data_IF_615474582266
#
_entry.id   IF_615474582266
#
_cell.length_a   1.000
_cell.length_b   1.000
_cell.length_c   1.000
_cell.angle_alpha   90.00
_cell.angle_beta   90.00
_cell.angle_gamma   90.00
#
_symmetry.space_group_name_H-M   'P 1'
#
loop_
_entity.id
_entity.type
_entity.pdbx_description
1 polymer ?
#
# COMPACT_ATOMS: atom_id res chain seq x y z
N UNK A 1 11.37 24.12 -41.20
CA UNK A 1 11.34 24.93 -40.34
C UNK A 1 11.31 24.27 -38.68
N UNK A 2 12.27 23.92 -38.10
CA UNK A 2 12.10 23.48 -36.83
C UNK A 2 11.71 24.70 -36.31
N UNK A 3 10.53 24.68 -35.25
CA UNK A 3 10.07 25.30 -34.22
C UNK A 3 11.12 24.62 -32.98
N UNK A 4 12.10 25.39 -32.78
CA UNK A 4 12.68 25.40 -31.66
C UNK A 4 11.88 26.21 -30.47
N UNK A 5 11.21 25.19 -29.40
CA UNK A 5 10.23 25.47 -28.43
C UNK A 5 11.18 26.49 -27.56
N UNK A 6 11.60 27.50 -27.19
CA UNK A 6 12.36 28.02 -26.61
C UNK A 6 11.39 27.87 -24.91
N UNK A 7 12.01 27.11 -24.52
CA UNK A 7 11.48 27.01 -23.08
C UNK A 7 11.41 28.45 -21.86
N UNK A 8 10.83 28.67 -21.40
CA UNK A 8 10.81 29.93 -20.93
C UNK A 8 12.29 29.69 -20.11
N UNK A 9 13.23 30.41 -19.94
CA UNK A 9 13.89 30.31 -19.39
C UNK A 9 14.53 30.41 -17.57
N UNK A 10 12.99 30.79 -17.11
CA UNK A 10 12.76 31.70 -16.05
C UNK A 10 12.53 30.05 -14.88
N UNK A 11 11.96 28.94 -15.41
CA UNK A 11 12.09 27.82 -14.72
C UNK A 11 13.30 27.42 -14.26
N UNK A 12 14.17 27.56 -14.77
CA UNK A 12 15.90 26.55 -14.98
C UNK A 12 16.69 27.29 -14.05
N UNK A 13 16.56 28.59 -13.20
CA UNK A 13 17.65 28.77 -12.25
C UNK A 13 16.92 28.43 -11.06
N UNK A 14 18.03 27.25 -10.77
CA UNK A 14 17.60 26.94 -8.92
C UNK A 14 19.08 26.94 -8.24
N UNK A 15 19.37 27.88 -7.29
CA UNK A 15 20.23 27.85 -6.50
C UNK A 15 21.58 26.48 -6.31
N UNK A 16 22.39 26.77 -6.78
CA UNK A 16 23.20 25.10 -5.69
C UNK A 16 22.84 24.76 -4.46
N UNK A 17 22.20 25.25 -4.01
CA UNK A 17 21.60 24.89 -2.32
C UNK A 17 20.02 24.75 -2.43
N UNK A 18 19.13 24.86 -3.51
CA UNK A 18 17.84 24.16 -3.59
C UNK A 18 18.08 22.73 -4.38
N UNK A 19 19.33 22.64 -5.51
CA UNK A 19 19.48 21.23 -5.96
C UNK A 19 20.29 20.35 -4.78
N UNK A 20 21.08 20.86 -4.13
CA UNK A 20 21.39 19.89 -3.12
C UNK A 20 20.72 19.18 -1.69
N UNK A 21 19.49 19.93 -1.55
CA UNK A 21 18.08 20.14 -0.87
C UNK A 21 17.38 19.26 -1.62
N UNK A 22 17.14 18.97 -2.67
CA UNK A 22 16.77 18.64 -3.21
C UNK A 22 16.96 16.80 -3.22
N UNK A 23 18.56 16.78 -3.70
CA UNK A 23 19.12 15.53 -3.67
C UNK A 23 18.48 14.89 -2.54
N UNK A 24 19.38 15.48 -1.31
CA UNK A 24 18.54 14.52 0.20
C UNK A 24 17.17 14.78 0.45
N UNK A 25 16.10 15.00 0.01
CA UNK A 25 14.69 14.76 -0.26
C UNK A 25 14.68 13.89 -1.21
N UNK A 26 15.56 13.57 -2.17
CA UNK A 26 15.60 12.92 -3.08
C UNK A 26 16.17 11.18 -2.12
N UNK A 27 17.29 11.17 -1.74
CA UNK A 27 17.83 10.26 -0.45
C UNK A 27 16.50 9.74 0.39
N UNK A 28 15.98 10.81 1.24
CA UNK A 28 15.06 10.54 2.25
C UNK A 28 13.65 9.63 1.66
N UNK A 29 13.38 10.28 0.05
CA UNK A 29 12.15 9.52 -0.22
C UNK A 29 12.20 8.12 -0.95
N UNK A 30 13.21 7.47 -1.47
CA UNK A 30 13.80 6.85 -1.51
C UNK A 30 14.62 5.97 -0.67
N UNK A 31 14.29 5.87 0.74
CA UNK A 31 15.13 5.22 1.93
C UNK A 31 15.04 3.49 1.83
N UNK A 32 15.75 3.35 0.97
CA UNK A 32 16.52 1.97 0.78
C UNK A 32 17.43 1.98 1.73
N UNK A 33 18.23 3.08 2.95
CA UNK A 33 18.87 3.32 3.89
C UNK A 33 18.62 2.75 4.75
N UNK A 34 19.68 2.00 5.74
CA UNK A 34 19.30 0.85 6.43
C UNK A 34 19.92 1.37 7.90
N UNK A 35 19.39 3.18 8.14
CA UNK A 35 20.38 3.77 8.81
C UNK A 35 19.82 4.41 9.96
N UNK A 36 18.26 4.43 10.08
CA UNK A 36 17.20 4.85 11.11
C UNK A 36 16.89 3.94 12.17
N UNK A 37 16.62 3.65 13.47
CA UNK A 37 16.03 3.19 14.02
C UNK A 37 14.54 1.98 13.88
N UNK A 38 14.17 2.68 12.77
CA UNK A 38 12.77 2.29 12.46
C UNK A 38 12.74 1.65 10.99
N UNK A 39 13.57 1.23 10.53
CA UNK A 39 14.02 0.27 9.53
C UNK A 39 13.97 0.74 8.32
N UNK A 40 13.75 0.50 6.81
CA UNK A 40 13.52 0.84 5.73
C UNK A 40 12.10 0.95 5.54
N UNK A 41 11.83 2.11 4.57
CA UNK A 41 10.68 3.06 4.73
C UNK A 41 10.13 2.42 3.30
N UNK A 42 8.68 2.04 3.57
CA UNK A 42 7.68 1.51 2.14
C UNK A 42 7.38 3.13 1.40
N UNK A 43 7.41 4.27 2.21
CA UNK A 43 7.09 5.60 1.48
C UNK A 43 7.65 5.59 -0.12
N UNK A 44 7.04 6.23 -0.80
CA UNK A 44 7.16 6.33 -1.95
C UNK A 44 6.62 7.09 -2.17
N UNK A 45 7.61 8.62 -2.25
CA UNK A 45 6.90 9.77 -2.48
C UNK A 45 7.47 10.09 -4.37
N UNK A 46 6.75 10.10 -5.60
CA UNK A 46 6.94 10.73 -6.57
C UNK A 46 7.30 12.27 -6.69
N UNK A 47 8.32 12.94 -7.01
CA UNK A 47 8.22 14.96 -7.08
C UNK A 47 7.26 14.90 -8.21
N UNK A 48 6.69 16.31 -7.97
CA UNK A 48 5.63 16.56 -8.80
C UNK A 48 6.15 17.32 -9.99
N UNK A 49 7.23 18.15 -9.87
CA UNK A 49 8.00 18.76 -10.82
C UNK A 49 9.42 18.38 -11.77
N UNK A 50 9.47 18.76 -12.92
CA UNK A 50 9.70 18.20 -14.01
C UNK A 50 11.51 18.10 -13.41
N UNK A 51 11.92 19.24 -12.56
CA UNK A 51 13.47 18.75 -12.36
C UNK A 51 13.84 18.09 -10.61
N UNK A 52 12.75 18.27 -10.15
CA UNK A 52 13.35 16.88 -8.87
C UNK A 52 12.92 15.67 -9.48
N UNK A 53 11.84 15.03 -10.77
CA UNK A 53 11.47 13.97 -11.03
C UNK A 53 13.20 13.44 -11.69
N UNK A 54 13.46 14.58 -12.76
CA UNK A 54 15.04 14.15 -13.18
C UNK A 54 15.91 13.95 -12.24
N UNK A 55 16.17 14.63 -11.16
CA UNK A 55 17.26 14.56 -10.33
C UNK A 55 16.79 13.34 -9.36
N UNK A 56 15.24 12.95 -9.18
CA UNK A 56 15.08 11.46 -8.48
C UNK A 56 16.02 10.55 -9.18
N UNK A 57 15.41 10.44 -10.49
CA UNK A 57 15.80 9.27 -11.63
C UNK A 57 17.14 9.07 -11.48
N UNK A 58 18.20 10.27 -11.69
CA UNK A 58 19.60 10.21 -12.10
C UNK A 58 19.96 9.83 -10.34
N UNK A 59 19.71 10.39 -9.62
CA UNK A 59 19.69 9.85 -7.42
C UNK A 59 19.78 8.28 -8.10
N UNK A 60 18.13 7.61 -8.50
CA UNK A 60 18.30 6.36 -8.43
C UNK A 60 19.03 5.36 -9.37
N UNK A 61 19.81 6.10 -10.54
CA UNK A 61 20.62 5.21 -11.64
C UNK A 61 22.52 5.44 -10.60
N UNK A 62 22.43 6.08 -9.44
CA UNK A 62 23.33 5.83 -9.21
C UNK A 62 23.86 5.44 -7.54
N UNK A 63 22.74 4.54 -7.49
CA UNK A 63 22.22 3.92 -5.87
C UNK A 63 23.15 2.44 -6.07
N UNK A 64 23.78 2.28 -4.99
CA UNK A 64 24.90 1.17 -5.20
C UNK A 64 23.71 0.10 -5.02
N UNK A 65 24.21 -1.02 -5.84
CA UNK A 65 23.54 -2.15 -7.14
C UNK A 65 22.74 -2.75 -5.48
N UNK A 66 23.43 -3.25 -4.29
CA UNK A 66 23.30 -3.71 -2.56
C UNK A 66 21.99 -2.99 -2.36
N UNK A 67 21.93 -1.91 -2.55
CA UNK A 67 20.93 -0.77 -1.83
C UNK A 67 19.38 -1.40 -2.44
N UNK A 68 19.58 -1.81 -4.05
CA UNK A 68 18.51 -1.98 -4.94
C UNK A 68 17.67 -2.72 -4.31
N UNK A 69 18.32 -3.82 -3.28
CA UNK A 69 17.38 -4.80 -2.79
C UNK A 69 17.17 -4.37 -1.05
N UNK A 70 16.02 -4.46 -0.26
CA UNK A 70 15.92 -4.65 1.07
C UNK A 70 14.82 -5.74 1.45
N UNK A 71 14.71 -6.08 2.63
CA UNK A 71 13.76 -6.67 3.03
C UNK A 71 12.53 -6.20 3.75
N UNK A 72 11.44 -6.20 3.41
CA UNK A 72 9.78 -5.61 4.28
C UNK A 72 10.01 -6.37 5.58
N UNK A 73 9.29 -5.90 5.83
CA UNK A 73 8.63 -6.40 7.72
C UNK A 73 7.87 -7.01 7.34
N UNK A 74 7.66 -8.33 8.01
CA UNK A 74 6.58 -9.06 7.59
C UNK A 74 5.86 -8.82 9.20
N UNK A 75 5.25 -8.79 9.18
CA UNK A 75 3.89 -9.34 10.24
C UNK A 75 3.67 -10.49 10.68
N UNK A 76 3.97 -11.73 10.91
CA UNK A 76 3.62 -12.96 10.94
C UNK A 76 3.05 -13.54 12.41
N UNK A 77 2.47 -14.22 12.19
CA UNK A 77 1.21 -15.23 13.24
C UNK A 77 0.77 -16.46 12.49
N UNK A 78 0.07 -17.17 13.18
CA UNK A 78 -0.32 -18.55 13.22
C UNK A 78 -1.26 -18.30 11.68
N UNK A 79 -2.05 -17.50 11.69
CA UNK A 79 -3.05 -16.96 10.64
C UNK A 79 -2.60 -17.18 9.27
N UNK A 80 -1.21 -16.51 9.46
CA UNK A 80 -0.49 -16.39 8.36
C UNK A 80 0.54 -14.64 8.06
N UNK A 81 0.49 -13.50 7.22
CA UNK A 81 1.42 -12.86 7.50
C UNK A 81 0.61 -11.64 6.90
N UNK A 82 1.18 -10.44 7.44
CA UNK A 82 0.43 -9.22 6.72
C UNK A 82 1.84 -8.30 6.65
N UNK A 83 2.12 -7.52 5.38
CA UNK A 83 3.24 -7.00 4.94
C UNK A 83 3.02 -5.67 4.08
N UNK A 84 3.48 -4.64 4.32
CA UNK A 84 2.95 -3.10 4.19
C UNK A 84 4.16 -3.37 2.84
N UNK A 85 3.67 -2.61 1.37
CA UNK A 85 4.67 -2.85 0.44
C UNK A 85 5.37 -1.74 -0.35
N UNK A 86 4.16 -0.79 0.03
CA UNK A 86 4.43 0.42 -0.27
C UNK A 86 3.49 1.60 0.28
N UNK A 87 3.44 2.78 0.63
CA UNK A 87 2.59 3.64 0.75
C UNK A 87 3.52 5.16 0.61
N UNK A 88 2.28 6.07 0.39
CA UNK A 88 2.77 7.66 -0.06
C UNK A 88 2.18 8.20 0.75
N UNK A 89 2.66 9.08 0.91
CA UNK A 89 2.52 10.52 2.00
C UNK A 89 0.62 11.09 1.95
N UNK A 90 -0.03 10.83 0.51
CA UNK A 90 -0.97 11.61 0.27
C UNK A 90 -2.04 10.51 -0.19
N UNK A 91 -1.84 9.37 -0.71
CA UNK A 91 -2.52 8.42 -1.19
C UNK A 91 -2.84 7.10 -0.85
N UNK A 92 -2.29 7.22 0.60
CA UNK A 92 -2.59 5.60 1.37
C UNK A 92 -1.42 4.39 1.01
N UNK A 93 -1.56 3.59 1.42
CA UNK A 93 -0.88 1.91 1.27
C UNK A 93 -1.21 1.21 0.63
N UNK A 94 -0.41 -0.02 0.22
CA UNK A 94 -0.63 -1.19 -0.35
C UNK A 94 0.05 -2.03 0.25
N UNK A 95 -0.72 -3.13 0.82
CA UNK A 95 0.03 -4.29 1.19
C UNK A 95 -0.56 -5.59 0.93
N UNK A 96 0.67 -6.52 1.30
CA UNK A 96 0.17 -8.20 1.07
C UNK A 96 -0.43 -8.85 2.10
N UNK A 97 -1.51 -9.62 2.13
CA UNK A 97 -1.71 -9.94 3.29
C UNK A 97 -1.94 -11.83 2.81
N UNK A 98 -0.90 -12.95 3.24
CA UNK A 98 -1.36 -14.07 3.15
C UNK A 98 -2.01 -14.71 4.57
N UNK A 99 -3.26 -15.60 4.10
CA UNK A 99 -4.41 -16.33 4.99
C UNK A 99 -3.86 -17.92 4.76
N UNK A 100 -3.70 -18.55 5.65
CA UNK A 100 -3.49 -19.69 6.16
C UNK A 100 -4.62 -20.41 5.27
N UNK A 101 -4.73 -21.46 5.18
CA UNK A 101 -6.32 -22.76 4.60
C UNK A 101 -7.16 -22.36 5.79
N UNK A 102 -8.43 -22.39 5.84
CA UNK A 102 -9.87 -22.03 6.22
C UNK A 102 -9.39 -20.80 7.70
N UNK A 103 -8.42 -20.25 7.00
CA UNK A 103 -8.76 -18.90 8.10
C UNK A 103 -9.18 -17.77 7.68
N UNK A 104 -10.40 -17.03 8.49
CA UNK A 104 -10.69 -16.04 8.77
C UNK A 104 -10.05 -14.67 9.37
N UNK A 105 -10.09 -13.73 8.23
CA UNK A 105 -8.84 -12.22 9.14
C UNK A 105 -10.01 -10.88 8.61
N UNK A 106 -9.80 -10.04 9.24
CA UNK A 106 -10.85 -9.10 9.40
C UNK A 106 -11.73 -8.88 10.72
N UNK A 107 -12.86 -9.02 10.20
CA UNK A 107 -13.99 -8.79 11.62
C UNK A 107 -13.99 -7.87 12.37
N UNK A 108 -14.38 -6.58 11.42
CA UNK A 108 -14.33 -4.96 11.75
C UNK A 108 -14.52 -3.94 10.34
N UNK A 109 -15.02 -3.13 10.91
CA UNK A 109 -15.43 -2.02 10.44
C UNK A 109 -14.50 -0.79 10.34
N UNK A 110 -14.60 0.42 9.51
CA UNK A 110 -13.91 1.79 9.30
C UNK A 110 -14.99 2.46 9.36
N UNK A 111 -14.84 3.94 10.10
CA UNK A 111 -15.92 4.81 9.86
C UNK A 111 -15.60 5.65 8.48
N UNK A 112 -14.43 6.13 8.37
CA UNK A 112 -13.96 6.87 6.67
C UNK A 112 -13.08 6.19 5.79
N UNK A 113 -12.30 4.87 6.79
CA UNK A 113 -11.18 4.32 5.90
C UNK A 113 -12.01 3.14 4.85
N UNK A 114 -11.69 3.46 3.92
CA UNK A 114 -11.92 2.28 2.77
C UNK A 114 -10.80 1.70 2.33
N UNK A 115 -11.19 0.99 1.53
CA UNK A 115 -9.99 -0.62 1.23
C UNK A 115 -10.60 -1.55 0.16
N UNK A 116 -9.51 -1.79 -0.69
CA UNK A 116 -9.77 -2.29 -1.87
C UNK A 116 -9.05 -3.81 -1.33
N UNK A 117 -9.77 -5.05 -1.78
CA UNK A 117 -9.39 -6.53 -1.83
C UNK A 117 -9.13 -6.68 -2.89
N UNK A 118 -7.96 -7.45 -3.20
CA UNK A 118 -7.41 -8.12 -4.69
C UNK A 118 -7.09 -9.09 -4.31
N UNK A 119 -7.46 -10.13 -4.58
CA UNK A 119 -7.12 -11.97 -4.38
C UNK A 119 -5.98 -12.05 -5.93
N UNK A 120 -5.05 -12.49 -5.54
CA UNK A 120 -4.33 -12.44 -6.69
C UNK A 120 -3.61 -14.38 -6.76
N UNK A 121 -4.03 -15.25 -5.48
CA UNK A 121 -4.06 -16.40 -6.05
C UNK A 121 -4.77 -17.40 -4.34
N UNK A 122 -4.99 -18.19 -4.34
CA UNK A 122 -5.98 -19.20 -4.41
C UNK A 122 -7.68 -19.01 -3.95
N UNK A 123 -8.27 -19.34 -3.18
CA UNK A 123 -9.87 -19.21 -3.39
C UNK A 123 -10.72 -19.01 -2.22
N UNK A 124 -11.00 -17.56 -2.11
CA UNK A 124 -11.45 -17.05 -0.92
C UNK A 124 -12.81 -16.13 -0.94
N UNK A 125 -13.47 -16.22 0.08
CA UNK A 125 -15.02 -15.63 1.05
C UNK A 125 -14.68 -14.30 0.92
N UNK A 126 -15.11 -13.10 0.34
CA UNK A 126 -15.49 -11.96 1.24
C UNK A 126 -16.79 -11.61 1.43
N UNK A 127 -16.81 -11.00 3.15
CA UNK A 127 -18.20 -11.02 3.62
C UNK A 127 -18.17 -9.45 3.96
N UNK A 128 -19.54 -9.09 3.80
CA UNK A 128 -19.68 -7.73 4.11
C UNK A 128 -20.83 -7.84 4.75
N UNK A 129 -21.10 -6.88 5.92
CA UNK A 129 -22.34 -6.36 6.79
C UNK A 129 -22.60 -4.99 7.07
N UNK A 130 -23.53 -4.11 6.61
CA UNK A 130 -23.94 -2.89 6.96
C UNK A 130 -24.27 -3.08 8.45
N UNK A 131 -23.32 -2.12 8.99
CA UNK A 131 -23.60 -1.66 10.17
C UNK A 131 -25.22 -1.65 10.80
N UNK A 132 -25.71 -2.53 11.73
CA UNK A 132 -26.92 -1.98 11.77
C UNK A 132 -28.03 -2.38 11.22
N UNK A 133 -27.80 -3.27 10.50
CA UNK A 133 -28.14 -4.55 9.51
C UNK A 133 -27.68 -5.91 9.59
N UNK A 134 -28.38 -7.01 9.69
CA UNK A 134 -28.29 -8.11 9.22
C UNK A 134 -27.70 -8.68 8.20
N UNK A 135 -28.29 -7.66 6.77
CA UNK A 135 -27.40 -8.75 5.47
C UNK A 135 -26.35 -8.69 5.14
N UNK A 136 -25.97 -10.07 4.78
CA UNK A 136 -24.28 -10.27 4.19
C UNK A 136 -24.71 -10.27 3.09
N UNK A 137 -23.36 -9.34 2.67
CA UNK A 137 -22.83 -9.16 1.22
C UNK A 137 -21.63 -10.39 0.65
N UNK A 138 -22.32 -11.42 -0.10
CA UNK A 138 -20.98 -12.29 0.16
C UNK A 138 -20.28 -12.08 -1.66
N UNK A 139 -19.08 -12.77 -1.56
CA UNK A 139 -18.07 -12.50 -2.93
C UNK A 139 -17.17 -13.41 -2.60
N UNK A 140 -17.12 -14.66 -3.55
CA UNK A 140 -16.11 -15.16 -3.97
C UNK A 140 -15.54 -14.75 -4.82
N UNK A 141 -14.27 -14.98 -4.54
CA UNK A 141 -13.12 -14.42 -5.46
C UNK A 141 -12.01 -15.15 -5.31
N UNK A 142 -11.04 -15.38 -6.19
CA UNK A 142 -9.75 -16.54 -6.63
C UNK A 142 -8.89 -15.78 -7.81
N UNK A 143 -7.42 -15.99 -7.20
CA UNK A 143 -6.45 -15.69 -8.15
C UNK A 143 -6.29 -16.30 -9.65
N UNK A 144 -7.54 -17.10 -10.04
CA UNK A 144 -7.97 -17.77 -11.59
C UNK A 144 -8.73 -15.96 -12.59
N UNK A 145 -9.88 -16.05 -11.64
CA UNK A 145 -10.41 -14.00 -11.75
C UNK A 145 -10.09 -13.08 -11.36
N UNK A 146 -8.80 -12.21 -11.35
CA UNK A 146 -8.52 -10.83 -10.42
C UNK A 146 -10.13 -10.36 -10.89
N UNK A 147 -10.15 -9.83 -9.37
CA UNK A 147 -11.11 -8.94 -9.45
C UNK A 147 -11.33 -8.39 -7.89
N UNK A 148 -11.24 -6.84 -8.14
CA UNK A 148 -11.58 -5.79 -6.84
C UNK A 148 -12.82 -5.73 -6.10
N UNK A 149 -12.77 -6.19 -4.61
CA UNK A 149 -13.65 -5.83 -3.64
C UNK A 149 -13.51 -4.63 -3.40
N UNK A 150 -14.65 -3.77 -3.14
CA UNK A 150 -14.21 -2.56 -1.84
C UNK A 150 -15.13 -2.69 -1.02
N UNK A 151 -14.05 -2.58 0.31
CA UNK A 151 -14.88 -2.14 1.39
C UNK A 151 -15.31 -1.44 2.05
N UNK A 152 -16.58 -1.11 1.81
CA UNK A 152 -17.10 0.26 2.24
C UNK A 152 -17.21 0.83 3.57
N UNK A 153 -16.66 1.97 3.92
CA UNK A 153 -16.83 2.81 5.16
C UNK A 153 -18.59 2.02 5.51
N UNK A 154 -18.68 1.90 6.89
CA UNK A 154 -19.70 1.67 8.04
C UNK A 154 -20.80 -0.04 7.60
N UNK A 155 -19.05 -0.64 7.14
CA UNK A 155 -19.55 -2.11 6.98
C UNK A 155 -18.55 -3.01 7.09
N UNK A 156 -18.86 -3.53 8.28
CA UNK A 156 -18.36 -4.91 8.76
C UNK A 156 -17.72 -5.65 7.96
N UNK A 157 -16.47 -6.58 7.74
CA UNK A 157 -16.11 -6.89 6.82
C UNK A 157 -15.15 -7.91 6.81
N UNK A 158 -14.92 -8.69 6.22
CA UNK A 158 -13.93 -9.92 6.86
C UNK A 158 -13.62 -10.52 5.46
N UNK A 159 -12.36 -12.11 5.38
CA UNK A 159 -12.02 -12.28 4.28
C UNK A 159 -11.62 -13.74 4.75
N UNK A 160 -12.12 -14.93 3.98
CA UNK A 160 -12.18 -16.08 4.25
C UNK A 160 -11.46 -17.13 3.35
N UNK A 161 -10.00 -17.40 3.82
CA UNK A 161 -9.42 -18.47 2.65
C UNK A 161 -10.37 -20.01 3.01
N UNK A 162 -11.17 -20.01 1.90
CA UNK A 162 -11.75 -21.30 1.24
C UNK A 162 -10.99 -22.99 1.06
N UNK A 163 -9.87 -22.64 0.55
CA UNK A 163 -9.00 -23.93 0.91
C UNK A 163 -8.47 -24.78 1.78
N UNK A 164 -8.46 -25.87 1.91
CA UNK A 164 -8.26 -26.88 3.19
C UNK A 164 -6.52 -26.86 2.90
N UNK A 165 -5.99 -26.47 2.12
CA UNK A 165 -4.23 -26.60 1.58
C UNK A 165 -3.42 -25.97 0.97
N UNK A 166 -3.96 -24.82 0.66
CA UNK A 166 -3.41 -23.37 -0.30
C UNK A 166 -3.29 -22.30 0.55
N UNK A 167 -2.27 -21.45 0.40
CA UNK A 167 -2.39 -19.90 0.97
C UNK A 167 -3.24 -18.99 0.42
N UNK A 168 -4.18 -18.12 0.93
CA UNK A 168 -4.75 -16.70 -0.12
C UNK A 168 -3.98 -15.92 -0.14
N UNK A 169 -3.75 -15.11 -1.21
CA UNK A 169 -2.76 -14.13 -0.96
C UNK A 169 -3.92 -12.84 -1.42
N UNK A 170 -3.70 -12.10 -0.81
CA UNK A 170 -4.97 -11.29 -1.42
C UNK A 170 -4.05 -9.62 -1.35
N UNK A 171 -3.55 -8.20 -2.12
CA UNK A 171 -2.76 -7.07 -2.14
C UNK A 171 -4.37 -6.66 -1.77
N UNK A 172 -3.77 -5.57 -1.16
CA UNK A 172 -4.33 -4.63 -0.46
C UNK A 172 -4.53 -3.16 -0.35
N UNK A 173 -5.40 -2.43 -0.71
CA UNK A 173 -5.27 -1.05 -1.13
C UNK A 173 -5.74 -0.18 0.33
N UNK A 174 -5.64 0.47 0.70
CA UNK A 174 -6.43 1.54 1.43
C UNK A 174 -5.89 2.81 1.66
N UNK A 175 -6.96 3.73 1.68
CA UNK A 175 -6.81 5.24 0.93
C UNK A 175 -5.76 5.74 2.19
N UNK A 176 -6.08 5.46 3.18
CA UNK A 176 -4.65 5.90 4.61
C UNK A 176 -4.05 5.23 5.21
N UNK A 177 -3.20 5.76 5.38
CA UNK A 177 -1.56 4.79 6.08
C UNK A 177 -1.87 4.54 7.61
N UNK A 178 -1.78 3.37 8.02
CA UNK A 178 -2.45 3.00 9.31
C UNK A 178 -1.69 3.85 10.43
N UNK A 179 -2.34 4.23 11.24
CA UNK A 179 -2.01 5.19 12.27
C UNK A 179 -2.71 4.29 13.88
N UNK A 180 -1.62 4.15 14.72
CA UNK A 180 -2.07 3.26 15.96
C UNK A 180 -2.51 4.12 17.22
N UNK A 181 -2.42 5.59 16.92
CA UNK A 181 -3.50 6.52 17.63
C UNK A 181 -4.49 6.71 17.00
N UNK A 182 -4.88 6.69 16.20
CA UNK A 182 -6.73 6.54 15.34
C UNK A 182 -6.38 5.62 14.31
N UNK A 183 -6.18 4.61 14.73
CA UNK A 183 -6.28 3.16 13.58
C UNK A 183 -7.91 3.19 13.15
N UNK A 184 -8.84 4.17 13.18
CA UNK A 184 -10.22 4.05 12.29
C UNK A 184 -10.84 2.44 12.07
N UNK A 185 -10.81 1.50 13.07
CA UNK A 185 -10.92 0.14 13.22
C UNK A 185 -11.74 -0.65 14.44
N UNK A 186 -12.70 -0.79 13.94
CA UNK A 186 -13.85 -1.12 14.57
C UNK A 186 -13.93 -2.87 15.10
N UNK A 187 -13.83 -2.85 15.54
CA UNK A 187 -14.02 -4.92 15.59
C UNK A 187 -15.15 -5.32 15.87
N UNK A 188 -16.03 -5.79 15.15
CA UNK A 188 -17.28 -6.55 14.92
C UNK A 188 -17.35 -8.07 14.11
N UNK A 189 -18.17 -8.73 14.34
CA UNK A 189 -18.89 -9.93 13.43
C UNK A 189 -19.35 -9.64 12.30
N UNK A 190 -19.25 -10.34 10.86
CA UNK A 190 -19.95 -10.19 9.96
C UNK A 190 -21.04 -11.01 10.29
N UNK A 191 -21.11 -12.19 10.84
CA UNK A 191 -21.96 -13.40 11.47
C UNK A 191 -22.53 -13.36 12.74
N UNK A 192 -23.89 -12.72 13.20
CA UNK A 192 -23.77 -12.31 14.67
C UNK A 192 -24.51 -13.73 15.00
#
# INVERSE_FOLDING_TARGET
TLEVTLFPYTTLFRSLGEIVDTIYECARAVRAVPDSAEGPSTALEMPQDGLRYRLMSTFLSYLPKEKAIFDLKMNVDPRGSFTELVHTLNCGQVSINISKPGITKGEHWHNSKWEQFIVVSGHGLIQMRKEGTDEVLNYEVSGDKIQSVIMLPGYTHNIINLSETEDLVTVMYCNEVFNPERPDTYFDKVEK
#
